data_IF_747701663143
#
_entry.id   IF_747701663143
#
_cell.length_a   1.000
_cell.length_b   1.000
_cell.length_c   1.000
_cell.angle_alpha   90.00
_cell.angle_beta   90.00
_cell.angle_gamma   90.00
#
_symmetry.space_group_name_H-M   'P 1'
#
loop_
_entity.id
_entity.type
_entity.pdbx_description
1 polymer ?
#
# COMPACT_ATOMS: atom_id res chain seq x y z
N UNK A 1 -24.43 26.99 -49.01
CA UNK A 1 -23.71 26.86 -47.93
C UNK A 1 -23.75 25.22 -47.67
N UNK A 2 -22.66 24.78 -47.71
CA UNK A 2 -22.45 22.95 -47.65
C UNK A 2 -22.49 22.91 -46.05
N UNK A 3 -23.23 21.88 -45.87
CA UNK A 3 -23.47 20.86 -45.28
C UNK A 3 -22.06 20.29 -44.13
N UNK A 4 -22.46 20.68 -42.76
CA UNK A 4 -22.02 19.74 -41.81
C UNK A 4 -22.51 19.16 -41.21
N UNK A 5 -22.68 17.95 -41.21
CA UNK A 5 -22.56 16.65 -40.09
C UNK A 5 -21.50 16.77 -39.16
N UNK A 6 -22.24 16.98 -38.27
CA UNK A 6 -22.14 16.74 -36.63
C UNK A 6 -22.52 16.02 -36.18
N UNK A 7 -22.52 14.20 -36.16
CA UNK A 7 -23.29 12.94 -34.95
C UNK A 7 -22.41 13.46 -33.56
N UNK A 8 -23.20 14.22 -33.15
CA UNK A 8 -22.70 14.26 -31.42
C UNK A 8 -23.13 12.58 -30.93
N UNK A 9 -21.55 12.34 -30.39
CA UNK A 9 -21.60 11.17 -29.68
C UNK A 9 -21.74 11.33 -28.22
N UNK A 10 -22.01 11.91 -27.33
CA UNK A 10 -22.55 12.20 -26.11
C UNK A 10 -23.83 12.69 -25.91
N UNK A 11 -24.85 11.63 -26.12
CA UNK A 11 -25.88 11.56 -25.74
C UNK A 11 -26.13 10.16 -24.38
N UNK A 12 -25.72 11.51 -23.69
CA UNK A 12 -25.87 10.58 -22.26
C UNK A 12 -27.69 10.70 -21.76
N UNK A 13 -28.07 9.33 -22.34
CA UNK A 13 -29.32 9.49 -21.75
C UNK A 13 -29.52 8.67 -20.14
N UNK A 14 -29.52 9.73 -19.25
CA UNK A 14 -30.25 9.71 -18.26
C UNK A 14 -31.34 8.75 -17.69
N UNK A 15 -30.99 7.43 -17.52
CA UNK A 15 -32.02 6.07 -17.09
C UNK A 15 -32.48 6.24 -15.53
N UNK A 16 -33.59 6.42 -15.40
CA UNK A 16 -33.90 6.97 -14.32
C UNK A 16 -34.30 5.41 -13.16
N UNK A 17 -34.01 5.00 -12.35
CA UNK A 17 -34.20 4.97 -10.81
C UNK A 17 -35.14 3.75 -11.15
N UNK A 18 -34.54 2.77 -10.63
CA UNK A 18 -35.34 1.37 -10.54
C UNK A 18 -34.54 1.02 -9.03
N UNK A 19 -35.28 1.00 -7.69
CA UNK A 19 -35.15 0.70 -6.37
C UNK A 19 -35.04 -0.74 -6.35
N UNK A 20 -33.98 -1.85 -6.29
CA UNK A 20 -34.17 -2.83 -5.20
C UNK A 20 -32.76 -3.12 -4.23
N UNK A 21 -33.74 -3.03 -3.17
CA UNK A 21 -33.45 -3.70 -2.03
C UNK A 21 -32.63 -4.75 -1.66
N UNK A 22 -31.65 -5.30 -1.44
CA UNK A 22 -31.39 -6.54 -1.47
C UNK A 22 -30.92 -6.71 -0.09
N UNK A 23 -31.26 -7.32 0.95
CA UNK A 23 -30.95 -7.56 2.36
C UNK A 23 -30.81 -8.73 1.89
N UNK A 24 -29.25 -8.96 2.11
CA UNK A 24 -28.72 -10.23 2.47
C UNK A 24 -28.36 -10.40 3.94
N UNK A 25 -28.69 -11.34 4.40
CA UNK A 25 -28.31 -11.73 6.08
C UNK A 25 -27.19 -12.02 6.31
N UNK A 26 -26.77 -11.37 7.84
CA UNK A 26 -25.18 -12.35 7.88
C UNK A 26 -25.62 -13.54 8.48
N UNK A 27 -25.08 -14.55 7.48
CA UNK A 27 -25.39 -16.02 8.37
C UNK A 27 -24.05 -16.69 8.90
N UNK A 28 -24.05 -15.89 10.15
CA UNK A 28 -22.68 -16.78 11.53
C UNK A 28 -22.70 -17.93 10.85
N UNK A 29 -21.71 -18.76 10.75
CA UNK A 29 -21.52 -20.18 10.48
C UNK A 29 -19.87 -20.20 10.95
N UNK A 30 -20.01 -20.16 12.24
CA UNK A 30 -18.42 -20.59 12.68
C UNK A 30 -17.55 -22.20 12.20
N UNK A 31 -16.40 -22.48 12.55
CA UNK A 31 -15.82 -23.54 11.82
C UNK A 31 -15.40 -23.60 10.09
N UNK A 32 -14.14 -23.44 10.26
CA UNK A 32 -13.10 -23.27 9.71
C UNK A 32 -11.77 -23.02 10.35
N UNK A 33 -11.37 -23.72 11.44
CA UNK A 33 -10.27 -23.99 11.94
C UNK A 33 -9.40 -24.90 10.83
N UNK A 34 -9.07 -23.93 9.72
CA UNK A 34 -7.78 -24.26 8.55
C UNK A 34 -7.80 -23.14 7.85
N UNK A 35 -7.61 -21.98 8.06
CA UNK A 35 -6.83 -20.94 7.95
C UNK A 35 -5.14 -21.19 7.09
N UNK A 36 -4.95 -21.75 5.96
CA UNK A 36 -4.10 -21.04 5.23
C UNK A 36 -3.98 -19.45 4.86
N UNK A 37 -4.38 -18.69 6.01
CA UNK A 37 -4.55 -17.73 5.54
C UNK A 37 -4.10 -17.26 4.21
N UNK A 38 -4.34 -16.22 3.05
CA UNK A 38 -3.82 -15.87 2.00
C UNK A 38 -3.13 -14.85 2.57
N UNK A 39 -1.36 -15.14 2.38
CA UNK A 39 -0.61 -13.89 3.11
C UNK A 39 -1.00 -12.59 2.26
N UNK A 40 -1.48 -11.65 3.22
CA UNK A 40 -1.90 -10.30 2.94
C UNK A 40 -1.73 -9.71 2.00
N UNK A 41 -0.04 -9.59 1.32
CA UNK A 41 0.14 -9.01 -0.01
C UNK A 41 -0.81 -9.53 -1.44
N UNK A 42 -1.41 -10.39 -1.13
CA UNK A 42 -2.14 -11.31 -2.14
C UNK A 42 -3.84 -10.94 -2.06
N UNK A 43 -4.16 -10.68 -0.70
CA UNK A 43 -5.61 -10.21 -0.62
C UNK A 43 -5.75 -8.96 -0.89
N UNK A 44 -4.45 -8.16 -1.04
CA UNK A 44 -5.16 -6.29 -1.05
C UNK A 44 -5.50 -6.10 -2.56
N UNK A 45 -5.85 -4.94 -2.48
CA UNK A 45 -6.30 -4.43 -4.10
C UNK A 45 -5.14 -3.69 -4.64
N UNK A 46 -4.28 -3.11 -3.71
CA UNK A 46 -3.27 -2.19 -3.77
C UNK A 46 -2.26 -2.09 -3.23
N UNK A 47 -1.37 -1.76 -3.18
CA UNK A 47 -0.14 -1.39 -1.98
C UNK A 47 -0.69 -0.42 -1.19
N UNK A 48 -1.82 0.36 -1.04
CA UNK A 48 -2.01 1.45 -0.76
C UNK A 48 -3.28 1.06 0.59
N UNK A 49 -4.31 -0.40 0.37
CA UNK A 49 -4.88 -0.43 1.04
C UNK A 49 -4.78 -1.19 2.49
N UNK A 50 -5.82 -0.58 3.14
CA UNK A 50 -5.37 -1.06 4.66
C UNK A 50 -4.99 -0.16 5.72
N UNK A 51 -3.77 0.93 4.59
CA UNK A 51 -2.64 1.73 5.52
C UNK A 51 -3.15 2.94 5.45
N UNK A 52 -3.05 4.14 6.57
CA UNK A 52 -3.23 5.48 6.99
C UNK A 52 -1.48 6.39 6.53
N UNK A 53 -1.68 7.06 5.72
CA UNK A 53 -0.76 7.63 5.37
C UNK A 53 0.41 8.58 6.34
N UNK A 54 1.38 7.89 6.16
CA UNK A 54 2.63 8.84 6.89
C UNK A 54 3.09 9.77 6.44
N UNK A 55 3.68 10.88 6.92
CA UNK A 55 4.45 11.30 5.57
C UNK A 55 6.56 11.82 6.83
N UNK A 56 7.13 11.48 6.45
CA UNK A 56 8.19 11.53 6.94
C UNK A 56 9.45 12.27 5.64
N UNK A 57 10.64 13.39 6.24
CA UNK A 57 11.31 13.65 5.37
C UNK A 57 12.35 12.70 5.64
N UNK A 58 13.34 12.42 4.97
CA UNK A 58 14.57 11.53 4.88
C UNK A 58 15.79 12.86 4.41
N UNK A 59 16.81 12.37 5.25
CA UNK A 59 18.24 12.73 4.59
C UNK A 59 18.32 12.23 3.17
N UNK A 60 18.91 13.58 2.33
CA UNK A 60 19.09 12.87 0.86
C UNK A 60 20.32 11.40 1.02
N UNK A 61 20.98 11.28 1.81
CA UNK A 61 22.14 10.24 1.54
C UNK A 61 21.26 8.84 2.17
N UNK A 62 20.17 8.81 3.08
CA UNK A 62 19.48 7.55 3.14
C UNK A 62 18.61 7.57 2.13
N UNK A 63 18.07 8.82 0.97
CA UNK A 63 17.25 8.33 0.40
C UNK A 63 18.06 7.79 -1.17
N UNK A 64 19.25 7.98 -0.86
CA UNK A 64 19.71 7.28 -1.75
C UNK A 64 20.38 6.12 -1.83
N UNK A 65 20.53 6.14 0.02
CA UNK A 65 20.56 4.44 0.02
C UNK A 65 19.54 3.26 0.06
N UNK A 66 18.46 3.82 0.03
CA UNK A 66 17.18 3.29 -0.32
C UNK A 66 16.72 2.82 -1.51
N UNK A 67 17.20 3.32 -2.13
CA UNK A 67 17.44 2.65 -4.06
C UNK A 67 18.32 1.38 -3.89
N UNK A 68 19.42 1.44 -2.84
CA UNK A 68 20.63 0.30 -3.31
C UNK A 68 19.69 -0.90 -1.99
N UNK A 69 19.48 -0.16 -1.40
CA UNK A 69 18.51 -1.29 -0.25
C UNK A 69 17.53 -1.50 -0.69
N UNK A 70 16.75 -1.55 -1.64
CA UNK A 70 15.52 -2.32 -2.40
C UNK A 70 15.82 -2.98 -3.31
N UNK A 71 16.98 -3.31 -4.08
CA UNK A 71 17.46 -4.05 -4.87
C UNK A 71 18.15 -5.14 -4.28
N UNK A 72 18.85 -5.00 -2.88
CA UNK A 72 19.31 -6.17 -2.39
C UNK A 72 18.43 -6.64 -1.73
N UNK A 73 17.55 -6.07 -1.45
CA UNK A 73 16.00 -7.34 -0.99
C UNK A 73 15.22 -8.00 -2.16
N UNK A 74 15.50 -7.15 -3.15
CA UNK A 74 14.43 -7.60 -4.38
C UNK A 74 15.71 -8.93 -4.99
N UNK A 75 16.46 -8.74 -4.87
CA UNK A 75 17.71 -10.00 -5.34
C UNK A 75 17.21 -10.90 -4.04
N UNK A 76 17.88 -11.07 -2.86
CA UNK A 76 17.19 -11.89 -1.91
C UNK A 76 15.70 -12.62 -1.87
N UNK A 77 14.61 -11.59 -2.20
CA UNK A 77 13.54 -12.23 -2.37
C UNK A 77 12.82 -12.86 -3.21
N UNK A 78 13.92 -12.48 -4.53
CA UNK A 78 13.31 -13.38 -6.19
C UNK A 78 12.08 -12.81 -6.51
N UNK A 79 11.82 -11.46 -6.36
CA UNK A 79 10.61 -10.92 -6.47
C UNK A 79 10.79 -9.16 -6.06
N UNK A 80 9.92 -8.31 -7.14
CA UNK A 80 10.19 -6.94 -7.30
C UNK A 80 8.81 -6.55 -6.26
N UNK A 81 9.60 -5.36 -5.40
CA UNK A 81 8.98 -5.07 -4.15
C UNK A 81 8.53 -3.43 -4.04
N UNK A 82 7.26 -3.35 -3.63
CA UNK A 82 7.00 -1.68 -3.76
C UNK A 82 7.60 -0.84 -2.58
N UNK A 83 7.65 0.22 -3.09
CA UNK A 83 9.20 0.71 -1.53
C UNK A 83 8.18 1.20 -0.46
N UNK A 84 6.40 1.41 -0.71
CA UNK A 84 6.02 1.29 0.65
C UNK A 84 6.06 0.06 1.46
N UNK A 85 6.19 -1.43 0.94
CA UNK A 85 6.28 -2.40 1.01
C UNK A 85 7.80 -2.54 1.83
N UNK A 86 8.57 -2.16 1.62
CA UNK A 86 9.86 -2.35 1.60
C UNK A 86 10.20 -1.23 2.67
N UNK A 87 9.73 0.11 2.67
CA UNK A 87 9.66 1.19 4.50
C UNK A 87 9.00 0.08 5.26
N UNK A 88 7.59 -0.05 5.26
CA UNK A 88 6.80 -1.25 6.39
C UNK A 88 7.26 -2.09 6.82
N UNK A 89 8.14 -2.68 5.74
CA UNK A 89 8.86 -4.06 6.49
C UNK A 89 10.04 -3.80 6.91
N UNK A 90 10.76 -2.92 6.62
CA UNK A 90 12.32 -2.49 7.56
C UNK A 90 11.93 -1.58 8.39
N UNK A 91 10.72 -1.10 8.43
CA UNK A 91 9.60 -0.56 9.98
C UNK A 91 9.59 -1.34 10.80
N UNK A 92 9.06 -2.55 10.67
CA UNK A 92 8.51 -3.72 11.41
C UNK A 92 9.96 -4.18 11.74
N UNK A 93 10.98 -4.36 11.13
CA UNK A 93 12.26 -4.81 11.72
C UNK A 93 12.95 -4.11 12.53
N UNK A 94 13.01 -2.82 12.48
CA UNK A 94 13.24 -1.46 13.23
C UNK A 94 13.01 -1.42 14.80
N UNK A 95 11.59 -2.32 14.51
CA UNK A 95 10.95 -1.96 15.75
C UNK A 95 10.88 -3.33 16.74
N UNK A 96 11.75 -4.21 16.19
CA UNK A 96 11.86 -5.67 16.88
C UNK A 96 13.43 -5.29 16.70
N UNK A 97 14.08 -4.44 16.59
CA UNK A 97 15.91 -3.98 16.51
C UNK A 97 15.94 -2.80 17.72
N UNK A 98 15.27 -2.46 18.91
CA UNK A 98 15.00 -0.82 19.38
C UNK A 98 16.22 -0.32 19.53
N UNK A 99 17.36 -1.13 19.94
CA UNK A 99 18.58 -0.93 20.65
C UNK A 99 19.24 -0.66 19.55
N UNK A 100 19.53 -1.29 17.96
CA UNK A 100 19.89 -0.77 16.83
C UNK A 100 19.94 0.31 16.77
N UNK A 101 18.79 0.83 16.85
CA UNK A 101 17.81 2.25 16.17
C UNK A 101 18.38 3.27 17.59
N UNK A 102 18.22 2.60 18.73
CA UNK A 102 18.93 3.84 19.50
C UNK A 102 20.89 4.05 19.58
N UNK A 103 21.76 3.01 18.92
CA UNK A 103 22.64 3.42 18.48
C UNK A 103 23.01 4.10 17.48
N UNK A 104 21.74 3.96 16.63
CA UNK A 104 21.98 5.08 15.33
C UNK A 104 21.60 6.31 16.23
N UNK A 105 20.56 6.55 16.66
CA UNK A 105 19.69 7.70 17.24
C UNK A 105 21.01 8.94 18.00
N UNK A 106 22.15 7.79 18.41
CA UNK A 106 23.21 8.27 19.05
C UNK A 106 24.27 8.45 18.52
N UNK A 107 24.78 7.94 17.72
CA UNK A 107 25.54 8.28 16.57
C UNK A 107 25.05 9.53 15.72
N UNK A 108 23.95 9.68 15.44
CA UNK A 108 23.31 11.07 14.72
C UNK A 108 23.67 12.21 16.05
N UNK A 109 23.77 12.40 17.47
CA UNK A 109 23.82 12.77 17.89
C UNK A 109 22.02 13.77 18.50
N UNK A 110 21.45 12.92 18.88
CA UNK A 110 19.71 13.31 18.66
C UNK A 110 19.47 13.66 20.29
N UNK A 111 20.64 13.21 20.90
CA UNK A 111 20.59 13.31 22.57
C UNK A 111 20.99 14.59 22.79
N UNK A 112 21.70 15.41 21.73
CA UNK A 112 22.02 16.87 21.63
C UNK A 112 21.25 17.97 21.34
N UNK A 113 19.97 17.16 21.19
CA UNK A 113 19.23 18.40 19.72
C UNK A 113 17.87 18.77 20.65
#
# INVERSE_FOLDING_TARGET
MKRGSGDDPFGHELDNGEDVTVQDKPTENESRENSSSVPWAVERSSVKSGREMVQFYLQENTQKREDDFKRDVEEEAGYNVYTTDLREAAYLVAMEHADEVAEMLDEWGCEYS
#
